data_IF_813298009308
#
_entry.id   IF_813298009308
#
_cell.length_a   1.000
_cell.length_b   1.000
_cell.length_c   1.000
_cell.angle_alpha   90.00
_cell.angle_beta   90.00
_cell.angle_gamma   90.00
#
_symmetry.space_group_name_H-M   'P 1'
#
loop_
_entity.id
_entity.type
_entity.pdbx_description
1 polymer ?
#
# COMPACT_ATOMS: atom_id res chain seq x y z
N UNK A 1 -60.18 -47.53 19.07
CA UNK A 1 -59.19 -47.74 17.67
C UNK A 1 -58.05 -46.76 17.88
N UNK A 2 -56.81 -47.62 18.42
CA UNK A 2 -55.49 -47.09 18.70
C UNK A 2 -54.79 -46.91 17.26
N UNK A 3 -53.98 -45.34 17.39
CA UNK A 3 -53.91 -45.19 16.38
C UNK A 3 -51.73 -45.54 16.61
N UNK A 4 -51.43 -46.54 16.23
CA UNK A 4 -50.14 -46.78 16.32
C UNK A 4 -48.89 -45.58 15.65
N UNK A 5 -48.73 -45.29 16.76
CA UNK A 5 -47.36 -43.88 16.17
C UNK A 5 -46.26 -44.62 15.95
N UNK A 6 -45.59 -44.45 14.79
CA UNK A 6 -44.77 -45.29 14.11
C UNK A 6 -43.50 -44.70 14.83
N UNK A 7 -42.89 -45.37 15.84
CA UNK A 7 -41.45 -44.67 16.17
C UNK A 7 -40.33 -44.29 14.73
N UNK A 8 -40.04 -43.22 14.40
CA UNK A 8 -39.33 -42.60 13.37
C UNK A 8 -38.09 -42.87 14.09
N UNK A 9 -37.82 -42.99 15.07
CA UNK A 9 -35.94 -43.30 16.13
C UNK A 9 -35.42 -44.48 15.56
N UNK A 10 -35.63 -45.49 15.43
CA UNK A 10 -34.99 -46.32 15.26
C UNK A 10 -33.75 -47.33 15.08
N UNK A 11 -33.29 -46.03 14.06
CA UNK A 11 -32.05 -46.93 13.43
C UNK A 11 -31.03 -45.44 13.69
N UNK A 12 -30.73 -45.14 15.10
CA UNK A 12 -29.75 -44.09 15.60
C UNK A 12 -28.41 -45.02 16.05
N UNK A 13 -27.73 -45.79 15.21
CA UNK A 13 -26.47 -46.02 15.33
C UNK A 13 -25.20 -44.44 15.91
N UNK A 14 -25.26 -44.89 16.95
CA UNK A 14 -24.23 -43.80 17.66
C UNK A 14 -22.76 -43.27 16.74
N UNK A 15 -22.66 -42.56 16.75
CA UNK A 15 -21.02 -42.19 15.87
C UNK A 15 -20.17 -42.75 16.75
N UNK A 16 -19.17 -43.40 16.23
CA UNK A 16 -17.86 -44.16 16.88
C UNK A 16 -17.13 -42.57 17.45
N UNK A 17 -16.13 -42.78 18.35
CA UNK A 17 -15.56 -41.94 19.25
C UNK A 17 -14.83 -41.49 18.18
N UNK A 18 -13.99 -42.77 17.64
CA UNK A 18 -12.82 -42.09 16.50
C UNK A 18 -13.38 -41.65 15.43
N UNK A 19 -14.80 -41.89 14.82
CA UNK A 19 -15.60 -40.70 13.48
C UNK A 19 -15.66 -39.71 14.30
N UNK A 20 -15.60 -39.11 15.31
CA UNK A 20 -16.04 -37.66 15.93
C UNK A 20 -14.58 -37.36 16.05
N UNK A 21 -13.64 -37.63 16.70
CA UNK A 21 -12.25 -37.21 16.68
C UNK A 21 -11.94 -36.75 15.06
N UNK A 22 -12.06 -37.65 14.49
CA UNK A 22 -11.61 -37.58 12.93
C UNK A 22 -12.41 -35.96 12.38
N UNK A 23 -13.53 -36.03 12.27
CA UNK A 23 -14.94 -34.94 12.22
C UNK A 23 -13.79 -33.60 12.89
N UNK A 24 -13.60 -33.89 14.24
CA UNK A 24 -13.33 -32.56 14.88
C UNK A 24 -11.99 -32.01 14.18
N UNK A 25 -10.89 -32.98 14.10
CA UNK A 25 -9.42 -32.84 13.37
C UNK A 25 -10.00 -32.63 11.95
N UNK A 26 -10.69 -32.58 11.29
CA UNK A 26 -10.96 -31.83 9.89
C UNK A 26 -11.69 -30.59 9.77
N UNK A 27 -12.48 -30.17 11.16
CA UNK A 27 -13.04 -29.20 11.29
C UNK A 27 -11.73 -27.93 11.68
N UNK A 28 -10.79 -28.67 12.36
CA UNK A 28 -9.56 -27.57 12.77
C UNK A 28 -8.86 -27.36 11.80
N UNK A 29 -8.78 -28.18 10.97
CA UNK A 29 -7.59 -27.86 9.79
C UNK A 29 -8.65 -27.19 8.92
N UNK A 30 -9.63 -27.04 8.68
CA UNK A 30 -10.39 -26.00 7.85
C UNK A 30 -10.66 -24.71 8.59
N UNK A 31 -10.76 -24.49 9.96
CA UNK A 31 -10.56 -23.50 10.31
C UNK A 31 -9.55 -22.75 10.05
N UNK A 32 -8.17 -23.71 10.49
CA UNK A 32 -7.05 -22.82 10.23
C UNK A 32 -6.66 -22.33 9.26
N UNK A 33 -6.91 -23.09 8.13
CA UNK A 33 -6.95 -22.56 6.70
C UNK A 33 -7.67 -21.41 6.46
N UNK A 34 -9.42 -21.02 6.74
CA UNK A 34 -9.43 -20.34 6.78
C UNK A 34 -9.37 -19.30 7.15
N UNK A 35 -8.82 -18.80 8.70
CA UNK A 35 -7.73 -18.45 9.36
C UNK A 35 -6.81 -17.61 8.73
N UNK A 36 -5.58 -18.54 8.09
CA UNK A 36 -4.30 -18.47 7.50
C UNK A 36 -4.97 -17.67 6.05
N UNK A 37 -5.90 -17.82 5.24
CA UNK A 37 -6.39 -16.92 3.87
C UNK A 37 -6.54 -15.49 4.36
N UNK A 38 -7.83 -15.57 5.39
CA UNK A 38 -8.27 -14.50 5.81
C UNK A 38 -6.84 -13.20 6.44
N UNK A 39 -5.87 -13.76 7.09
CA UNK A 39 -4.95 -13.24 7.29
C UNK A 39 -3.78 -12.73 6.25
N UNK A 40 -3.93 -13.76 5.27
CA UNK A 40 -2.81 -13.55 4.36
C UNK A 40 -3.45 -12.46 3.09
N UNK A 41 -4.86 -12.61 2.84
CA UNK A 41 -5.50 -11.55 2.37
C UNK A 41 -5.61 -10.17 2.71
N UNK A 42 -6.16 -9.88 3.96
CA UNK A 42 -5.76 -8.79 4.91
C UNK A 42 -4.49 -8.07 4.72
N UNK A 43 -3.57 -8.72 4.69
CA UNK A 43 -2.16 -8.08 4.65
C UNK A 43 -1.45 -7.85 3.44
N UNK A 44 -2.18 -8.40 2.19
CA UNK A 44 -2.40 -8.32 0.88
C UNK A 44 -2.83 -6.66 0.41
N UNK A 45 -4.31 -7.05 0.98
CA UNK A 45 -4.99 -5.46 1.11
C UNK A 45 -4.41 -4.17 1.24
N UNK A 46 -3.49 -4.12 2.52
CA UNK A 46 -3.06 -3.56 3.29
C UNK A 46 -1.82 -3.01 2.63
N UNK A 47 -1.13 -3.99 1.52
CA UNK A 47 0.02 -3.55 1.72
C UNK A 47 0.09 -3.13 -0.52
N UNK A 48 -1.25 -3.54 -1.20
CA UNK A 48 -1.99 -2.71 -2.53
C UNK A 48 -2.47 -1.45 -2.30
N UNK A 49 -2.90 -1.53 -0.69
CA UNK A 49 -3.71 0.18 -0.20
C UNK A 49 -2.32 0.91 -0.39
N UNK A 50 -1.29 0.57 0.49
CA UNK A 50 -0.10 1.75 1.02
C UNK A 50 0.66 1.83 -0.50
N UNK A 51 0.81 0.74 -1.15
CA UNK A 51 1.38 1.19 -2.75
C UNK A 51 0.72 1.55 -3.72
N UNK A 52 -0.93 1.81 -3.59
CA UNK A 52 -1.20 2.82 -4.45
C UNK A 52 -1.17 4.12 -3.71
N UNK A 53 -1.82 4.66 -2.42
CA UNK A 53 -1.54 5.71 -2.11
C UNK A 53 0.05 6.31 -2.14
N UNK A 54 1.11 5.42 -1.88
CA UNK A 54 2.76 6.20 -2.32
C UNK A 54 2.47 6.46 -3.72
N UNK A 55 2.36 5.52 -4.33
CA UNK A 55 2.19 5.92 -5.84
C UNK A 55 1.56 7.30 -6.46
N UNK A 56 -0.27 7.31 -5.77
CA UNK A 56 -0.40 8.05 -6.07
C UNK A 56 0.06 10.15 -5.51
N UNK A 57 0.80 9.71 -4.40
CA UNK A 57 1.75 10.76 -3.66
C UNK A 57 3.12 10.80 -4.87
N UNK A 58 3.53 10.16 -5.10
CA UNK A 58 5.02 10.11 -5.96
C UNK A 58 4.21 10.96 -7.28
N UNK A 59 3.19 10.51 -7.96
CA UNK A 59 2.47 11.22 -8.86
C UNK A 59 2.34 12.59 -8.99
N UNK A 60 1.62 12.79 -8.07
CA UNK A 60 1.02 14.62 -7.59
C UNK A 60 2.92 15.19 -7.13
N UNK A 61 3.44 15.06 -6.46
CA UNK A 61 4.57 15.33 -6.17
C UNK A 61 5.69 15.82 -7.85
N UNK A 62 5.63 14.47 -8.58
CA UNK A 62 6.16 14.67 -9.83
C UNK A 62 5.26 15.54 -10.80
N UNK A 63 4.05 15.88 -10.85
CA UNK A 63 3.21 16.97 -11.16
C UNK A 63 3.96 18.12 -10.88
N UNK A 64 3.36 18.73 -9.59
CA UNK A 64 4.16 19.77 -8.84
C UNK A 64 5.48 20.65 -9.50
N UNK A 65 6.61 18.98 -9.48
CA UNK A 65 7.92 19.02 -10.00
C UNK A 65 7.99 19.74 -11.86
N UNK A 66 6.79 18.80 -12.48
CA UNK A 66 7.07 19.11 -13.88
C UNK A 66 5.94 20.62 -13.79
N UNK A 67 5.82 21.03 -13.09
CA UNK A 67 4.69 22.52 -13.11
C UNK A 67 5.92 23.53 -13.07
N UNK A 68 6.34 23.26 -12.23
CA UNK A 68 7.41 24.06 -11.38
C UNK A 68 9.04 23.85 -11.69
N UNK A 69 9.01 23.56 -13.09
CA UNK A 69 10.43 23.05 -13.66
C UNK A 69 11.39 23.73 -13.97
N UNK A 70 11.03 25.24 -13.78
CA UNK A 70 12.00 26.28 -13.87
C UNK A 70 13.08 26.29 -12.21
N UNK A 71 12.39 25.60 -11.22
CA UNK A 71 12.94 25.82 -9.41
C UNK A 71 13.63 24.48 -9.95
N UNK A 72 13.92 23.50 -10.81
CA UNK A 72 14.57 22.40 -10.62
C UNK A 72 16.32 22.54 -10.48
N UNK A 73 16.41 21.67 -9.83
CA UNK A 73 18.11 21.97 -8.92
C UNK A 73 18.67 20.67 -9.46
N UNK A 74 19.50 20.29 -9.26
CA UNK A 74 20.58 19.01 -9.22
C UNK A 74 20.46 18.54 -7.73
N UNK A 75 20.35 17.63 -7.60
CA UNK A 75 20.90 17.24 -5.61
C UNK A 75 19.59 16.80 -5.17
N UNK A 76 19.30 16.94 -3.88
CA UNK A 76 18.12 16.25 -3.23
C UNK A 76 16.83 17.83 -2.87
N UNK A 77 16.31 17.59 -3.03
CA UNK A 77 15.46 18.44 -2.99
C UNK A 77 14.96 17.69 -1.46
N UNK A 78 14.47 18.36 -0.40
CA UNK A 78 13.79 18.45 1.03
C UNK A 78 12.57 18.50 1.06
N UNK A 79 11.92 17.90 1.80
CA UNK A 79 10.32 17.62 2.06
C UNK A 79 9.99 19.31 2.06
N UNK A 80 10.81 20.19 2.98
CA UNK A 80 10.20 21.70 3.13
C UNK A 80 10.21 22.30 2.07
N UNK A 81 11.42 22.08 0.84
CA UNK A 81 11.61 22.49 -0.48
C UNK A 81 10.18 22.35 -1.32
N UNK A 82 9.95 20.86 -1.10
CA UNK A 82 8.61 20.69 -2.04
C UNK A 82 6.90 21.29 -1.19
N UNK A 83 7.31 22.05 -0.19
CA UNK A 83 5.79 22.47 0.46
C UNK A 83 6.31 24.20 0.34
N UNK A 84 7.34 24.38 0.08
CA UNK A 84 7.20 25.80 -0.15
C UNK A 84 6.67 26.22 -0.76
N UNK A 85 6.14 27.63 -1.19
CA UNK A 85 5.09 27.94 -2.28
C UNK A 85 6.02 28.14 -3.77
N UNK A 86 5.25 28.04 -4.82
CA UNK A 86 6.25 27.58 -6.52
C UNK A 86 7.26 29.24 -6.33
N UNK A 87 6.19 30.30 -5.89
CA UNK A 87 6.45 31.73 -5.98
C UNK A 87 8.41 31.90 -5.39
N UNK A 88 8.76 31.22 -3.82
CA UNK A 88 9.44 31.15 -3.35
C UNK A 88 10.75 30.15 -3.67
N UNK A 89 10.61 29.88 -4.36
CA UNK A 89 12.04 28.85 -5.30
C UNK A 89 11.44 27.23 -4.54
N UNK A 90 10.25 26.78 -4.34
CA UNK A 90 9.46 25.41 -4.11
C UNK A 90 8.80 24.82 -5.35
N UNK A 91 8.18 23.76 -4.76
CA UNK A 91 6.98 23.32 -5.55
C UNK A 91 5.92 23.22 -5.25
N UNK A 92 5.00 24.09 -4.44
CA UNK A 92 4.18 24.48 -3.93
C UNK A 92 3.29 23.15 -4.11
N UNK A 93 4.22 21.84 -3.02
CA UNK A 93 2.81 20.51 -2.63
C UNK A 93 2.17 20.82 -1.81
N UNK A 94 0.76 20.93 -1.64
CA UNK A 94 0.39 20.84 -0.78
C UNK A 94 0.27 19.80 0.36
N UNK A 95 1.42 20.12 1.42
CA UNK A 95 1.60 19.07 2.28
C UNK A 95 0.55 18.98 3.81
N UNK A 96 -0.65 19.86 3.24
CA UNK A 96 -2.00 19.20 4.21
C UNK A 96 -2.84 17.85 3.87
N UNK A 97 -2.85 17.76 2.27
CA UNK A 97 -3.74 16.69 1.86
C UNK A 97 -2.79 15.24 2.15
N UNK A 98 -1.20 15.67 2.42
CA UNK A 98 -0.53 14.46 3.22
C UNK A 98 -0.21 14.32 4.41
N UNK A 99 -0.52 14.86 5.28
CA UNK A 99 -0.94 14.75 6.81
C UNK A 99 -1.83 13.87 7.58
N UNK A 100 -2.65 13.54 6.48
CA UNK A 100 -3.64 13.11 7.07
C UNK A 100 -3.93 11.34 6.78
N UNK A 101 -3.33 10.99 6.11
CA UNK A 101 -3.08 9.27 5.77
C UNK A 101 -1.89 8.80 5.61
N UNK A 102 -0.61 10.08 5.59
CA UNK A 102 0.58 10.15 5.63
C UNK A 102 1.43 9.88 6.46
N UNK A 103 1.01 9.73 7.43
CA UNK A 103 1.75 10.26 8.76
C UNK A 103 2.98 9.28 8.81
N UNK A 104 3.34 8.26 8.31
CA UNK A 104 3.80 7.24 8.14
C UNK A 104 4.79 7.31 7.01
N UNK A 105 4.69 7.89 6.44
CA UNK A 105 5.56 7.94 4.68
C UNK A 105 6.06 9.23 4.86
N UNK A 106 7.48 9.02 4.12
CA UNK A 106 8.64 10.28 3.68
C UNK A 106 8.97 9.92 2.51
N UNK A 107 9.33 11.23 1.84
CA UNK A 107 9.58 11.14 0.16
C UNK A 107 10.49 11.55 0.39
N UNK A 108 11.31 11.11 -0.56
CA UNK A 108 13.09 11.37 -0.80
C UNK A 108 12.68 11.65 -2.55
N UNK A 109 13.16 12.81 -2.81
CA UNK A 109 13.48 13.42 -4.16
C UNK A 109 14.94 13.55 -4.71
N UNK A 110 15.05 12.91 -5.56
CA UNK A 110 16.99 13.13 -6.27
C UNK A 110 16.62 13.21 -7.53
N UNK A 111 17.57 14.61 -7.89
CA UNK A 111 17.57 14.80 -9.19
C UNK A 111 18.95 15.14 -9.57
N UNK A 112 18.76 14.63 -10.76
CA UNK A 112 20.37 14.23 -11.87
C UNK A 112 19.97 14.92 -13.21
N UNK A 113 20.90 15.94 -13.20
CA UNK A 113 21.06 16.27 -14.92
C UNK A 113 21.70 15.35 -15.92
N UNK A 114 20.45 15.23 -16.73
CA UNK A 114 20.81 14.06 -18.04
C UNK A 114 21.21 15.10 -19.01
N UNK A 115 22.27 15.54 -19.38
CA UNK A 115 23.37 15.96 -20.17
C UNK A 115 23.05 17.60 -19.93
N UNK A 116 24.00 18.21 -19.59
CA UNK A 116 23.93 19.78 -19.75
C UNK A 116 23.69 20.53 -21.02
N UNK A 117 23.50 20.31 -21.90
CA UNK A 117 23.14 20.42 -23.15
C UNK A 117 21.39 20.45 -23.63
N UNK A 118 20.67 19.56 -23.01
CA UNK A 118 19.51 19.34 -23.43
C UNK A 118 18.31 20.21 -22.20
N UNK A 119 18.70 20.41 -20.89
CA UNK A 119 17.79 20.95 -20.24
C UNK A 119 16.72 19.85 -19.58
N UNK A 120 17.28 18.75 -19.67
CA UNK A 120 16.66 17.40 -18.92
C UNK A 120 17.30 17.03 -18.02
N UNK A 121 16.41 16.82 -17.19
CA UNK A 121 16.35 16.71 -15.75
C UNK A 121 15.83 14.88 -15.38
N UNK A 122 16.59 14.17 -14.89
CA UNK A 122 15.70 12.93 -14.33
C UNK A 122 15.43 13.26 -12.84
N UNK A 123 14.34 12.57 -13.00
CA UNK A 123 14.20 12.72 -11.39
C UNK A 123 13.64 11.66 -10.90
N UNK A 124 14.42 11.25 -9.61
CA UNK A 124 13.76 10.11 -9.05
C UNK A 124 13.20 10.28 -7.62
N UNK A 125 12.01 10.09 -7.58
CA UNK A 125 10.79 10.13 -6.62
C UNK A 125 10.95 8.70 -5.67
N UNK A 126 11.55 8.24 -4.44
CA UNK A 126 11.49 7.36 -3.66
C UNK A 126 9.91 7.58 -2.48
N UNK A 127 9.08 6.76 -2.30
CA UNK A 127 8.66 7.22 -0.92
C UNK A 127 8.69 5.85 -0.01
N UNK A 128 8.84 6.20 0.98
CA UNK A 128 9.54 5.05 2.02
C UNK A 128 8.36 4.93 3.43
N UNK A 129 8.65 4.07 3.97
CA UNK A 129 7.99 4.00 5.49
C UNK A 129 8.24 4.57 6.06
N UNK A 130 8.32 5.45 7.11
CA UNK A 130 9.06 6.00 8.21
C UNK A 130 9.51 5.29 9.27
N UNK A 131 8.32 4.80 9.85
CA UNK A 131 8.58 3.33 10.84
C UNK A 131 9.50 2.22 10.57
N UNK A 132 9.49 2.07 9.66
CA UNK A 132 10.12 0.86 9.03
C UNK A 132 11.46 0.73 8.32
N UNK A 133 11.24 2.08 7.76
CA UNK A 133 12.53 2.35 6.65
C UNK A 133 12.49 1.57 5.43
N UNK A 134 11.34 1.11 5.09
CA UNK A 134 11.52 0.13 3.72
C UNK A 134 10.72 0.98 3.14
N UNK A 135 11.38 1.19 1.63
CA UNK A 135 10.90 1.46 0.66
C UNK A 135 9.66 1.13 0.06
N UNK A 136 8.73 1.65 -0.21
CA UNK A 136 6.98 1.21 -0.75
C UNK A 136 6.99 1.44 -1.98
N UNK A 137 7.24 2.54 -2.55
CA UNK A 137 7.71 2.91 -3.93
C UNK A 137 8.45 3.45 -4.68
N UNK A 138 8.72 3.71 -6.14
CA UNK A 138 9.72 4.57 -6.88
C UNK A 138 9.53 4.81 -8.25
N UNK A 139 9.57 6.40 -8.31
CA UNK A 139 9.20 6.76 -9.47
C UNK A 139 10.27 7.09 -10.49
N UNK A 140 10.48 7.18 -11.38
CA UNK A 140 11.65 7.46 -12.42
C UNK A 140 10.83 8.74 -13.53
N UNK A 141 10.54 9.76 -13.58
CA UNK A 141 11.20 10.36 -14.43
C UNK A 141 11.78 11.04 -15.45
N UNK A 142 12.11 11.21 -16.48
CA UNK A 142 12.43 12.56 -17.10
C UNK A 142 11.60 14.32 -17.07
N UNK A 143 12.35 14.77 -16.74
CA UNK A 143 11.79 17.15 -17.02
C UNK A 143 12.26 17.24 -17.59
N UNK A 144 11.86 18.21 -18.57
CA UNK A 144 12.60 19.43 -19.42
C UNK A 144 12.35 20.43 -18.29
N UNK A 145 13.27 21.19 -18.15
CA UNK A 145 13.52 22.39 -17.45
C UNK A 145 12.61 23.40 -18.71
N UNK A 146 11.85 24.32 -18.08
CA UNK A 146 10.97 25.16 -19.30
C UNK A 146 11.55 26.62 -18.27
#
# INVERSE_FOLDING_TARGET
MYKKTKMIFSDKKGFTLLEVLVSLLIVTLIAMMTLSIFTNSSLWILNAYNKNLSSRYAGVVLEHIRLNSYNLKEGYISETELGLKAKNGGFGVDQTFFNQELDEMSINVYVENHHEMTNLFIVNIEVTCKKQKVKLFELVSIVGKK
#
